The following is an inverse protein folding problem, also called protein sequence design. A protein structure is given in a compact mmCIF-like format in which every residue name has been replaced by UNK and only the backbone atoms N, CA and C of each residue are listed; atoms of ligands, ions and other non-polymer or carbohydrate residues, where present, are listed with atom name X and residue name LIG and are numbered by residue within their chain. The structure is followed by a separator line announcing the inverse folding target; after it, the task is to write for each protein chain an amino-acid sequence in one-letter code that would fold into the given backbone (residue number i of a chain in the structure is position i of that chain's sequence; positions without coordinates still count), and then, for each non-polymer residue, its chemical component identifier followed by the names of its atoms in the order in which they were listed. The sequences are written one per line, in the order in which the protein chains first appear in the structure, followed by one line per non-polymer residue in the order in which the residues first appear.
data_IF_703240195521
#
_entry.id   IF_703240195521
#
_cell.length_a   1.000
_cell.length_b   1.000
_cell.length_c   1.000
_cell.angle_alpha   90.00
_cell.angle_beta   90.00
_cell.angle_gamma   90.00
#
_symmetry.space_group_name_H-M   'P 1'
#
loop_
_entity.id
_entity.type
_entity.pdbx_description
1 polymer ?
#
# COMPACT_ATOMS: atom_id res chain seq x y z
N UNK A 1 13.46 -5.64 5.61
CA UNK A 1 11.98 -6.48 5.99
C UNK A 1 10.51 -6.53 5.66
N UNK A 2 10.17 -6.75 4.38
CA UNK A 2 8.78 -5.82 3.96
C UNK A 2 7.87 -6.40 5.04
N UNK A 3 7.27 -5.90 5.87
CA UNK A 3 6.82 -6.23 6.86
C UNK A 3 4.71 -6.20 6.28
N UNK A 4 4.37 -5.81 5.42
CA UNK A 4 3.50 -5.60 4.15
C UNK A 4 3.84 -6.42 2.96
N UNK A 5 3.56 -7.49 2.62
CA UNK A 5 3.34 -8.46 1.89
C UNK A 5 2.59 -7.84 0.54
N UNK A 6 1.46 -7.16 0.91
CA UNK A 6 0.44 -6.79 -0.17
C UNK A 6 1.11 -5.88 -0.81
N UNK A 7 1.74 -4.21 0.05
CA UNK A 7 2.53 -3.16 -0.89
C UNK A 7 3.62 -3.64 -1.39
N UNK A 8 4.46 -5.03 -1.16
CA UNK A 8 5.22 -5.37 -1.65
C UNK A 8 4.85 -6.21 -3.03
N UNK A 9 3.95 -6.81 -3.48
CA UNK A 9 3.12 -7.27 -4.28
C UNK A 9 2.55 -5.84 -5.86
N UNK A 10 1.78 -5.02 -4.68
CA UNK A 10 1.74 -3.48 -5.95
C UNK A 10 2.61 -2.87 -5.99
N UNK A 11 3.97 -2.82 -5.60
CA UNK A 11 5.04 -2.48 -6.35
C UNK A 11 5.59 -3.26 -7.06
N UNK A 12 5.58 -4.29 -6.95
CA UNK A 12 5.99 -5.55 -8.13
C UNK A 12 5.45 -5.14 -9.27
N UNK A 13 3.84 -5.04 -9.18
CA UNK A 13 2.45 -4.98 -10.27
C UNK A 13 3.20 -4.14 -11.04
N UNK A 14 2.36 -3.83 -12.54
CA UNK A 14 2.81 -2.64 -13.36
C UNK A 14 1.50 -2.01 -13.28
N UNK A 15 1.19 -1.66 -12.23
CA UNK A 15 -0.58 -1.13 -12.37
C UNK A 15 -0.49 0.60 -12.56
N UNK A 16 -1.03 1.15 -12.80
CA UNK A 16 -1.26 2.38 -13.33
C UNK A 16 -1.58 3.02 -12.28
N UNK A 17 -1.01 4.57 -11.49
CA UNK A 17 -1.08 5.55 -10.61
C UNK A 17 -2.22 5.54 -9.90
N UNK A 18 -3.52 5.33 -10.47
CA UNK A 18 -4.70 5.33 -9.97
C UNK A 18 -4.92 3.90 -9.15
N UNK A 19 -4.45 2.97 -9.92
CA UNK A 19 -4.87 1.86 -9.28
C UNK A 19 -4.27 1.18 -8.40
N UNK A 20 -3.18 1.59 -8.69
CA UNK A 20 -2.15 1.76 -7.41
C UNK A 20 -2.60 2.19 -5.82
N UNK A 21 -2.85 3.44 -6.30
CA UNK A 21 -3.54 4.18 -5.01
C UNK A 21 -5.32 3.62 -4.49
N UNK A 22 -5.72 2.83 -5.34
CA UNK A 22 -6.80 2.10 -5.19
C UNK A 22 -6.34 1.15 -3.77
N UNK A 23 -5.36 0.30 -4.50
CA UNK A 23 -4.49 -0.98 -3.74
C UNK A 23 -3.96 -0.45 -2.60
N UNK A 24 -3.53 0.23 -2.50
CA UNK A 24 -2.81 1.27 -1.56
C UNK A 24 -3.92 1.73 -0.28
N UNK A 25 -4.79 1.71 -0.59
CA UNK A 25 -6.10 1.88 0.30
C UNK A 25 -7.14 1.05 0.19
N UNK A 26 -6.69 0.35 0.32
CA UNK A 26 -7.58 -1.10 0.49
C UNK A 26 -6.32 -1.93 1.26
N UNK A 27 -6.95 -3.09 2.22
CA UNK A 27 -5.89 -4.18 2.73
C UNK A 27 -6.37 -5.66 1.62
N UNK A 28 -4.82 -6.60 1.88
CA UNK A 28 -5.21 -7.27 0.94
C UNK A 28 -5.91 -8.69 1.86
N UNK A 29 -7.13 -9.21 1.94
CA UNK A 29 -7.55 -10.42 2.48
C UNK A 29 -7.41 -11.43 1.62
N UNK A 30 -6.95 -12.66 1.90
CA UNK A 30 -6.67 -13.61 1.29
C UNK A 30 -8.03 -14.74 2.40
N UNK A 31 -8.88 -14.81 1.22
CA UNK A 31 -10.13 -15.82 1.67
C UNK A 31 -9.71 -17.22 1.20
N UNK A 32 -9.12 -17.70 -0.32
CA UNK A 32 -8.78 -18.61 -0.76
C UNK A 32 -7.91 -18.61 -1.62
N UNK A 33 -6.89 -20.30 -1.69
CA UNK A 33 -5.65 -19.75 -2.59
C UNK A 33 -6.00 -19.34 -4.70
N UNK A 34 -6.99 -19.00 -4.90
CA UNK A 34 -7.54 -18.27 -5.95
C UNK A 34 -8.75 -17.14 -5.63
N UNK A 35 -9.09 -16.87 -3.89
CA UNK A 35 -10.22 -15.93 -3.60
C UNK A 35 -9.11 -14.66 -3.00
N UNK A 36 -9.07 -13.45 -3.37
CA UNK A 36 -8.76 -12.52 -2.70
C UNK A 36 -10.01 -11.68 -2.48
N UNK A 37 -10.28 -10.96 -1.52
CA UNK A 37 -10.76 -9.62 -0.62
C UNK A 37 -9.97 -8.61 -0.46
N UNK A 38 -10.59 -7.65 -1.17
CA UNK A 38 -10.04 -6.21 -0.98
C UNK A 38 -10.92 -5.33 -0.14
N UNK A 39 -10.49 -4.82 0.92
CA UNK A 39 -11.12 -4.11 1.87
C UNK A 39 -10.79 -2.99 1.79
N UNK A 40 -11.89 -1.53 0.65
CA UNK A 40 -11.58 -0.65 0.24
C UNK A 40 -12.06 0.50 1.49
N UNK A 41 -11.05 1.71 1.94
CA UNK A 41 -11.78 2.00 2.88
C UNK A 41 -12.43 2.95 2.35
N UNK A 42 -13.95 3.26 2.77
CA UNK A 42 -15.41 4.11 2.03
C UNK A 42 -15.32 5.19 1.83
N UNK A 43 -14.26 5.92 2.34
CA UNK A 43 -13.71 7.32 1.76
C UNK A 43 -12.86 7.48 0.57
N UNK A 44 -12.63 6.24 -0.33
CA UNK A 44 -11.79 6.21 -1.42
C UNK A 44 -12.57 5.41 -1.99
N UNK A 45 -13.66 5.10 -1.97
CA UNK A 45 -14.73 4.34 -3.13
C UNK A 45 -14.98 4.88 -4.34
N UNK A 46 -14.54 6.26 -4.48
CA UNK A 46 -14.83 7.03 -5.98
C UNK A 46 -13.55 5.92 -6.28
N UNK A 47 -12.12 5.61 -6.29
CA UNK A 47 -11.69 5.09 -6.72
C UNK A 47 -11.58 3.62 -7.26
N UNK A 48 -12.49 3.21 -6.37
CA UNK A 48 -13.24 1.84 -6.84
C UNK A 48 -13.87 2.09 -7.94
N UNK A 49 -13.83 1.78 -9.54
CA UNK A 49 -14.38 1.86 -10.57
C UNK A 49 -14.27 0.15 -11.30
N UNK A 50 -15.29 0.00 -12.24
CA UNK A 50 -15.22 -1.50 -12.59
C UNK A 50 -13.83 -1.93 -13.46
N UNK A 51 -13.51 -0.25 -14.07
CA UNK A 51 -11.79 -0.48 -14.54
C UNK A 51 -10.59 -0.39 -14.02
N UNK A 52 -10.70 0.05 -13.08
CA UNK A 52 -9.51 -0.29 -11.97
C UNK A 52 -9.25 -1.38 -11.53
N UNK A 53 -10.74 -2.01 -11.01
CA UNK A 53 -11.00 -3.30 -10.30
C UNK A 53 -10.54 -4.39 -11.50
N UNK A 54 -10.85 -4.28 -12.64
CA UNK A 54 -10.40 -5.09 -13.74
C UNK A 54 -8.66 -5.39 -13.85
N UNK A 55 -8.32 -4.14 -14.01
CA UNK A 55 -6.62 -3.80 -14.38
C UNK A 55 -5.96 -4.23 -12.80
N UNK A 56 -6.63 -4.94 -11.76
CA UNK A 56 -6.07 -4.63 -10.58
C UNK A 56 -6.04 -6.56 -10.39
N UNK A 57 -7.15 -6.93 -10.73
CA UNK A 57 -7.32 -8.30 -10.91
C UNK A 57 -6.85 -9.04 -12.09
N UNK A 58 -6.89 -8.38 -13.47
CA UNK A 58 -6.21 -8.95 -14.12
C UNK A 58 -4.04 -8.63 -13.75
N UNK A 59 -3.75 -7.91 -13.11
CA UNK A 59 -2.61 -7.74 -12.88
C UNK A 59 -1.67 -8.70 -11.55
N UNK A 60 -2.92 -8.86 -10.55
CA UNK A 60 -2.36 -9.87 -9.95
C UNK A 60 -2.40 -11.52 -10.46
N UNK A 61 -3.51 -11.76 -10.87
CA UNK A 61 -3.48 -12.75 -11.87
C UNK A 61 -2.34 -13.06 -12.40
N UNK A 62 -1.66 -12.19 -13.55
CA UNK A 62 -0.59 -12.37 -14.62
C UNK A 62 0.55 -12.85 -13.35
N UNK A 63 0.26 -12.06 -12.10
CA UNK A 63 1.80 -12.15 -11.39
C UNK A 63 1.63 -13.64 -10.53
N UNK A 64 0.16 -13.85 -10.06
CA UNK A 64 0.04 -15.40 -9.34
C UNK A 64 0.43 -16.57 -10.60
N UNK A 65 0.39 -15.94 -11.87
CA UNK A 65 0.21 -17.25 -12.89
C UNK A 65 -0.58 -18.42 -13.27
N UNK A 66 -2.18 -17.64 -12.27
CA UNK A 66 -3.61 -18.61 -12.26
C UNK A 66 -4.35 -17.54 -11.68
N UNK A 67 -5.81 -18.08 -12.38
CA UNK A 67 -7.13 -16.74 -12.49
C UNK A 67 -7.01 -16.70 -10.66
N UNK A 68 -7.32 -15.73 -10.39
CA UNK A 68 -7.71 -15.32 -9.20
C UNK A 68 -9.38 -13.73 -8.99
N UNK A 69 -10.01 -14.89 -8.39
CA UNK A 69 -11.47 -13.64 -8.30
C UNK A 69 -10.96 -12.67 -7.40
N UNK A 70 -10.67 -11.46 -7.56
CA UNK A 70 -10.65 -9.94 -7.08
C UNK A 70 -12.25 -9.56 -6.54
N UNK A 71 -12.43 -9.50 -5.59
CA UNK A 71 -13.39 -9.03 -4.60
C UNK A 71 -13.11 -7.58 -4.23
N UNK A 72 -13.77 -6.55 -4.39
CA UNK A 72 -13.91 -5.39 -3.73
C UNK A 72 -14.97 -4.99 -2.94
N UNK A 73 -14.38 -4.78 -1.43
CA UNK A 73 -15.53 -4.25 -0.56
C UNK A 73 -15.15 -3.13 0.33
N UNK A 74 -16.61 -2.52 0.40
CA UNK A 74 -16.21 -1.27 1.36
C UNK A 74 -15.90 -1.57 2.52
N UNK A 75 -14.76 -1.71 3.47
CA UNK A 75 -14.55 -1.63 4.89
C UNK A 75 -13.96 -0.44 5.34
N UNK A 76 -14.63 0.24 6.79
CA UNK A 76 -14.05 1.19 8.06
C UNK A 76 -13.58 0.11 8.78
N UNK A 77 -13.41 -1.10 9.05
CA UNK A 77 -12.57 -1.89 10.24
C UNK A 77 -10.95 -1.22 9.86
N UNK A 78 -10.61 -0.59 11.35
CA UNK A 78 -9.30 -0.41 11.09
C UNK A 78 -8.24 -1.09 11.85
N UNK A 79 -9.19 -2.31 12.27
CA UNK A 79 -8.42 -3.94 13.08
C UNK A 79 -6.96 -3.84 11.86
N UNK A 80 -7.32 -4.06 10.52
CA UNK A 80 -6.62 -3.82 9.85
C UNK A 80 -6.39 -3.03 8.71
N UNK A 81 -4.89 -2.79 9.11
CA UNK A 81 -4.36 -1.91 8.52
C UNK A 81 -4.24 -2.23 6.97
N UNK A 82 -4.08 -0.81 5.92
CA UNK A 82 -3.72 -0.99 4.79
C UNK A 82 -2.51 -1.02 4.74
N UNK A 83 -1.73 -0.97 3.23
CA UNK A 83 -0.26 -0.33 3.35
C UNK A 83 -0.63 0.92 3.26
N UNK A 84 -1.17 1.66 2.96
CA UNK A 84 -0.74 3.54 3.53
C UNK A 84 -0.91 3.65 4.86
N UNK A 85 -1.80 2.87 5.83
CA UNK A 85 -1.82 3.11 7.46
C UNK A 85 -0.32 2.59 8.04
N UNK A 86 -0.07 1.26 6.83
CA UNK A 86 1.10 0.75 7.38
C UNK A 86 2.36 1.59 6.97
N UNK A 87 2.37 2.68 6.35
CA UNK A 87 3.38 3.35 5.86
C UNK A 87 3.50 4.79 6.98
N UNK A 88 2.39 4.89 7.44
CA UNK A 88 2.11 6.35 8.00
C UNK A 88 2.42 5.51 9.66
N UNK A 89 2.36 4.37 10.48
CA UNK A 89 2.52 3.72 11.40
C UNK A 89 4.37 3.54 11.42
N UNK A 90 4.66 2.94 10.53
CA UNK A 90 6.08 2.60 10.27
C UNK A 90 6.95 4.31 10.31
N UNK A 91 6.56 5.45 10.20
CA UNK A 91 7.11 6.42 10.00
C UNK A 91 7.00 7.29 11.22
N UNK A 92 5.79 6.91 11.95
CA UNK A 92 5.68 7.68 13.03
C UNK A 92 6.66 6.78 14.45
N UNK A 93 6.68 5.16 13.87
CA UNK A 93 7.55 4.59 14.82
C UNK A 93 9.13 4.74 14.64
N UNK A 94 9.17 5.39 13.04
CA UNK A 94 10.95 5.42 12.92
C UNK A 94 11.05 6.84 13.82
N UNK A 95 10.51 7.99 13.47
CA UNK A 95 9.90 9.45 14.23
C UNK A 95 9.98 9.38 15.45
N UNK A 96 9.46 8.58 16.66
CA UNK A 96 9.94 8.71 17.29
C UNK A 96 11.07 7.67 17.72
N UNK A 97 11.80 6.71 17.30
CA UNK A 97 13.04 6.02 17.31
C UNK A 97 13.85 6.73 17.33
N UNK A 98 13.48 7.76 16.05
CA UNK A 98 14.56 8.69 15.55
C UNK A 98 15.15 9.72 16.74
N UNK A 99 13.73 10.31 16.93
CA UNK A 99 13.93 10.95 18.56
C UNK A 99 14.53 10.07 19.81
N UNK A 100 14.26 9.05 19.72
CA UNK A 100 15.35 8.49 20.76
C UNK A 100 16.55 8.08 20.86
N UNK A 101 16.82 7.87 19.21
CA UNK A 101 18.18 7.59 18.41
C UNK A 101 19.10 9.11 18.38
N UNK A 102 18.11 10.07 18.38
CA UNK A 102 19.19 10.81 18.47
C UNK A 102 19.71 11.88 19.71
N UNK A 103 19.22 10.73 20.73
CA UNK A 103 20.03 11.01 22.25
C UNK A 103 21.33 10.01 22.00
N UNK A 104 21.22 8.97 20.87
CA UNK A 104 22.50 8.17 20.96
C UNK A 104 23.03 7.89 19.81
N UNK A 105 23.05 7.46 18.33
CA UNK A 105 24.14 7.86 17.48
C UNK A 105 23.95 8.25 15.99
N UNK A 106 24.58 8.53 15.12
CA UNK A 106 24.97 8.66 14.00
C UNK A 106 24.64 8.17 12.97
N UNK A 107 24.09 6.67 13.19
CA UNK A 107 24.07 5.81 11.99
C UNK A 107 22.49 6.11 10.95
N UNK A 108 21.96 6.96 10.93
CA UNK A 108 20.54 7.31 10.61
C UNK A 108 20.95 7.61 8.70
N UNK A 109 21.78 8.08 8.51
CA UNK A 109 21.77 9.11 7.14
C UNK A 109 21.44 7.83 5.74
N UNK A 110 21.12 6.57 6.29
CA UNK A 110 21.61 5.14 5.08
C UNK A 110 20.07 4.64 4.90
N UNK A 111 19.40 5.22 5.81
CA UNK A 111 17.80 4.56 5.61
C UNK A 111 16.91 5.58 5.20
N UNK A 112 17.12 6.81 4.66
CA UNK A 112 16.53 7.63 3.89
C UNK A 112 16.86 7.83 2.05
N UNK A 113 17.68 6.77 2.34
CA UNK A 113 18.67 6.50 0.71
C UNK A 113 17.51 5.63 -0.33
N UNK A 114 16.72 4.74 0.70
CA UNK A 114 16.02 3.97 0.15
C UNK A 114 14.67 4.19 -0.66
N UNK A 115 13.68 4.62 0.78
CA UNK A 115 12.16 5.58 0.42
C UNK A 115 12.66 6.06 -0.40
N UNK A 116 13.24 6.84 -1.10
CA UNK A 116 13.67 8.45 -2.40
C UNK A 116 13.55 7.66 -3.65
N UNK A 117 12.78 6.12 -3.75
CA UNK A 117 12.71 6.13 -5.11
C UNK A 117 11.22 6.01 -5.31
N UNK A 118 10.41 7.02 -5.67
CA UNK A 118 9.13 7.39 -6.12
C UNK A 118 7.49 7.59 -5.20
N UNK A 119 8.15 8.35 -4.46
CA UNK A 119 7.12 9.75 -4.28
C UNK A 119 7.02 10.91 -4.79
N UNK A 120 6.40 10.89 -5.98
CA UNK A 120 6.34 11.98 -6.99
C UNK A 120 5.68 12.88 -6.05
N UNK A 121 6.61 13.88 -5.94
CA UNK A 121 6.22 15.09 -5.11
C UNK A 121 5.11 16.10 -6.39
N UNK A 122 4.13 15.71 -6.76
CA UNK A 122 3.35 16.79 -7.18
C UNK A 122 1.93 17.17 -6.20
N UNK A 123 2.45 17.84 -5.31
CA UNK A 123 1.63 18.81 -4.72
C UNK A 123 1.93 19.11 -3.46
N UNK A 124 3.40 19.45 -3.10
CA UNK A 124 3.61 20.97 -2.14
C UNK A 124 3.71 22.14 -2.52
N UNK A 125 2.57 22.94 -3.15
CA UNK A 125 2.37 23.97 -2.96
C UNK A 125 1.73 24.97 -1.61
N UNK A 126 2.85 25.48 -0.69
CA UNK A 126 1.77 26.43 0.33
C UNK A 126 2.31 27.92 -1.26
N UNK A 127 0.94 28.11 -0.68
CA UNK A 127 0.86 29.98 -0.58
C UNK A 127 1.87 30.52 0.32
#
# INVERSE_FOLDING_TARGET
MVRDPWAAEINQLPLPKLVQQLALNAFKQQVSDNEICLHLRPSQRHLNTASAQQVLSDAITQHIGHPVTLTIIEDEDTTVKTPLEWRQSIYEEKLLQARESMASDTHIQTLCRYFDAELDEDSIRPV
#
